data_IF_480889935896
#
_entry.id   IF_480889935896
#
_cell.length_a   1.000
_cell.length_b   1.000
_cell.length_c   1.000
_cell.angle_alpha   90.00
_cell.angle_beta   90.00
_cell.angle_gamma   90.00
#
_symmetry.space_group_name_H-M   'P 1'
#
loop_
_entity.id
_entity.type
_entity.pdbx_description
1 polymer ?
#
# COMPACT_ATOMS: atom_id res chain seq x y z
N UNK A 1 -32.75 4.62 -64.08
CA UNK A 1 -32.67 5.69 -63.69
C UNK A 1 -31.68 6.33 -62.39
N UNK A 2 -30.85 6.35 -62.34
CA UNK A 2 -30.07 7.95 -62.12
C UNK A 2 -31.04 8.46 -60.76
N UNK A 3 -30.02 8.47 -59.39
CA UNK A 3 -28.39 9.51 -59.60
C UNK A 3 -28.20 9.10 -58.41
N UNK A 4 -27.14 9.29 -57.89
CA UNK A 4 -25.37 9.64 -57.79
C UNK A 4 -25.74 10.96 -57.41
N UNK A 5 -25.22 10.88 -55.94
CA UNK A 5 -24.42 11.92 -54.87
C UNK A 5 -22.89 11.76 -54.36
N UNK A 6 -21.99 12.67 -54.57
CA UNK A 6 -20.63 12.32 -54.70
C UNK A 6 -20.43 12.98 -52.85
N UNK A 7 -19.93 12.58 -52.30
CA UNK A 7 -19.08 13.06 -51.13
C UNK A 7 -17.91 13.78 -51.36
N UNK A 8 -17.74 14.81 -51.34
CA UNK A 8 -16.58 16.01 -51.20
C UNK A 8 -15.88 15.60 -49.68
N UNK A 9 -14.30 15.26 -50.35
CA UNK A 9 -13.22 14.89 -49.04
C UNK A 9 -12.70 16.15 -48.86
N UNK A 10 -13.18 17.11 -48.12
CA UNK A 10 -12.06 18.26 -47.37
C UNK A 10 -10.86 17.90 -47.27
N UNK A 11 -9.95 17.95 -47.37
CA UNK A 11 -8.59 18.08 -47.06
C UNK A 11 -8.28 19.36 -46.73
N UNK A 12 -7.89 19.24 -45.29
CA UNK A 12 -7.28 20.34 -44.59
C UNK A 12 -5.92 20.38 -44.53
N UNK A 13 -5.10 21.43 -45.06
CA UNK A 13 -3.81 21.17 -45.07
C UNK A 13 -3.23 21.98 -43.83
N UNK A 14 -2.23 21.32 -43.36
CA UNK A 14 -2.01 22.37 -41.30
C UNK A 14 -0.14 22.79 -42.70
N UNK A 15 -0.25 23.89 -42.68
CA UNK A 15 1.08 25.07 -42.66
C UNK A 15 1.82 24.59 -41.66
N UNK A 16 3.15 24.09 -41.59
CA UNK A 16 3.93 24.13 -40.88
C UNK A 16 4.50 25.65 -40.61
N UNK A 17 4.60 26.34 -39.75
CA UNK A 17 5.74 26.95 -39.40
C UNK A 17 6.81 26.54 -38.35
N UNK A 18 7.76 26.70 -38.87
CA UNK A 18 9.08 26.57 -38.17
C UNK A 18 9.06 28.13 -37.51
N UNK A 19 9.03 28.16 -36.53
CA UNK A 19 9.13 29.37 -35.32
C UNK A 19 10.13 28.92 -34.61
N UNK A 20 11.62 29.72 -34.33
CA UNK A 20 12.79 29.94 -34.04
C UNK A 20 12.57 29.90 -32.71
N UNK A 21 14.37 28.90 -32.51
CA UNK A 21 14.50 28.20 -31.14
C UNK A 21 14.80 29.37 -29.68
N UNK A 22 13.98 28.90 -28.58
CA UNK A 22 14.22 29.93 -27.11
C UNK A 22 14.28 28.40 -26.29
N UNK A 23 15.77 28.43 -26.19
CA UNK A 23 16.42 27.96 -24.86
C UNK A 23 15.52 28.09 -23.62
N UNK A 24 14.62 27.38 -23.45
CA UNK A 24 14.09 27.45 -22.35
C UNK A 24 15.63 26.96 -21.05
N UNK A 25 15.95 28.52 -20.19
CA UNK A 25 16.90 28.05 -19.35
C UNK A 25 15.98 27.33 -18.05
N UNK A 26 16.20 26.03 -17.85
CA UNK A 26 16.07 25.10 -17.14
C UNK A 26 16.62 25.94 -15.86
N UNK A 27 15.78 26.66 -14.74
CA UNK A 27 16.13 27.21 -13.82
C UNK A 27 15.88 25.93 -12.67
N UNK A 28 17.53 25.57 -12.26
CA UNK A 28 17.76 24.33 -11.00
C UNK A 28 16.74 24.93 -9.80
N UNK A 29 15.67 24.17 -9.73
CA UNK A 29 14.48 24.44 -8.61
C UNK A 29 15.63 24.04 -7.17
N UNK A 30 15.69 24.52 -6.49
CA UNK A 30 16.10 24.81 -5.47
C UNK A 30 15.48 24.00 -4.08
N UNK A 31 15.58 22.51 -4.71
CA UNK A 31 14.54 21.30 -3.48
C UNK A 31 15.76 21.23 -2.26
N UNK A 32 16.81 21.92 -2.06
CA UNK A 32 17.67 21.29 -1.16
C UNK A 32 17.99 21.65 0.54
N UNK A 33 16.37 22.71 0.49
CA UNK A 33 16.74 23.62 1.80
C UNK A 33 15.06 22.55 2.68
N UNK A 34 14.22 21.63 1.66
CA UNK A 34 13.50 20.90 2.35
C UNK A 34 13.90 19.44 2.85
N UNK A 35 14.69 18.77 2.04
CA UNK A 35 15.12 17.46 2.85
C UNK A 35 15.15 17.29 4.12
N UNK A 36 16.11 17.66 4.67
CA UNK A 36 16.63 17.43 6.20
C UNK A 36 15.06 17.78 6.85
N UNK A 37 14.58 18.51 6.66
CA UNK A 37 13.31 18.87 7.12
C UNK A 37 12.22 17.70 6.97
N UNK A 38 12.22 17.44 6.11
CA UNK A 38 11.40 15.82 6.16
C UNK A 38 11.57 14.74 6.48
N UNK A 39 13.17 14.38 6.53
CA UNK A 39 14.00 13.55 7.20
C UNK A 39 13.72 13.54 8.55
N UNK A 40 13.51 14.44 8.73
CA UNK A 40 13.39 14.84 10.34
C UNK A 40 11.95 14.80 10.89
N UNK A 41 11.28 15.47 10.21
CA UNK A 41 9.99 14.93 10.28
C UNK A 41 9.60 13.41 10.37
N UNK A 42 9.83 12.75 9.29
CA UNK A 42 9.77 10.92 9.35
C UNK A 42 10.63 9.98 10.15
N UNK A 43 11.96 10.78 10.72
CA UNK A 43 12.77 10.28 11.89
C UNK A 43 11.58 10.08 13.27
N UNK A 44 11.18 11.34 13.55
CA UNK A 44 10.32 12.13 14.60
C UNK A 44 9.09 11.42 14.52
N UNK A 45 8.29 10.76 13.39
CA UNK A 45 7.35 9.48 13.25
C UNK A 45 7.68 8.08 13.59
N UNK A 46 8.97 7.67 13.14
CA UNK A 46 8.85 6.74 13.24
C UNK A 46 9.59 6.48 14.61
N UNK A 47 10.38 7.44 15.42
CA UNK A 47 10.42 7.52 16.94
C UNK A 47 9.27 7.56 17.54
N UNK A 48 8.09 7.93 17.26
CA UNK A 48 7.04 7.81 18.30
C UNK A 48 6.41 7.03 18.12
N UNK A 49 6.24 5.91 16.73
CA UNK A 49 5.85 4.65 16.44
C UNK A 49 6.41 3.73 17.24
N UNK A 50 8.14 3.72 17.11
CA UNK A 50 9.06 2.66 18.14
C UNK A 50 8.80 2.52 19.34
N UNK A 51 8.56 3.62 20.16
CA UNK A 51 7.87 4.07 21.56
C UNK A 51 7.01 2.95 22.26
N UNK A 52 6.46 2.11 21.18
CA UNK A 52 5.44 1.80 21.53
C UNK A 52 5.16 0.28 20.70
N UNK A 53 5.83 0.28 19.09
CA UNK A 53 6.30 -1.50 18.60
C UNK A 53 7.81 -1.44 18.99
N UNK A 54 7.78 -2.19 20.15
CA UNK A 54 9.24 -2.32 20.75
C UNK A 54 9.90 -3.54 19.52
N UNK A 55 11.37 -3.12 19.34
CA UNK A 55 11.89 -4.12 18.46
C UNK A 55 11.68 -4.14 17.55
N UNK A 56 10.48 -3.59 16.42
CA UNK A 56 9.87 -3.55 15.24
C UNK A 56 10.62 -2.52 14.25
N UNK A 57 11.85 -2.45 13.86
CA UNK A 57 12.24 -1.34 13.54
C UNK A 57 11.67 -1.09 11.91
N UNK A 58 12.15 -2.95 11.11
CA UNK A 58 11.92 -3.21 10.20
C UNK A 58 10.45 -2.85 9.61
N UNK A 59 9.61 -2.89 10.29
CA UNK A 59 7.87 -3.31 10.29
C UNK A 59 7.50 -2.03 10.09
N UNK A 60 8.05 -1.07 10.92
CA UNK A 60 7.77 0.13 11.09
C UNK A 60 8.22 1.12 9.85
N UNK A 61 9.28 1.20 9.20
CA UNK A 61 9.52 1.19 7.91
C UNK A 61 9.01 1.25 6.73
N UNK A 62 8.29 -0.03 7.07
CA UNK A 62 7.72 -0.56 5.87
C UNK A 62 6.10 -0.27 5.85
N UNK A 63 5.69 -0.12 7.19
CA UNK A 63 4.19 0.89 6.93
C UNK A 63 4.48 1.86 6.95
N UNK A 64 6.06 2.79 6.98
CA UNK A 64 5.86 3.94 6.87
C UNK A 64 6.16 4.47 5.48
N UNK A 65 6.78 3.33 4.86
CA UNK A 65 6.71 3.31 3.28
C UNK A 65 5.34 3.23 2.63
N UNK A 66 4.48 2.43 3.25
CA UNK A 66 3.24 1.89 2.53
C UNK A 66 2.60 3.02 2.42
N UNK A 67 2.10 4.01 3.83
CA UNK A 67 1.43 5.32 3.86
C UNK A 67 2.04 5.71 3.09
N UNK A 68 3.28 6.48 2.64
CA UNK A 68 3.78 7.18 1.74
C UNK A 68 4.08 7.04 0.42
N UNK A 69 3.54 5.91 0.48
CA UNK A 69 3.60 5.38 -1.14
C UNK A 69 2.29 5.14 -1.69
N UNK A 70 1.70 5.63 -0.80
CA UNK A 70 -0.30 6.07 -0.99
C UNK A 70 -0.91 4.48 -1.22
N UNK A 71 -0.41 3.71 -0.60
CA UNK A 71 -0.97 1.74 -0.32
C UNK A 71 -1.56 1.30 0.69
N UNK A 72 -1.61 0.50 0.62
CA UNK A 72 -2.41 -0.56 1.42
C UNK A 72 -1.26 -1.69 2.41
N UNK A 73 -1.71 -2.34 3.23
CA UNK A 73 -0.95 -3.39 4.02
C UNK A 73 -1.34 -4.34 4.53
N UNK A 74 -1.21 -5.68 3.73
CA UNK A 74 -1.59 -7.15 4.38
C UNK A 74 -0.30 -7.51 5.17
N UNK A 75 -1.08 -7.89 6.14
CA UNK A 75 -0.36 -8.48 7.44
C UNK A 75 -0.96 -10.04 7.65
N UNK A 76 0.54 -10.71 7.24
CA UNK A 76 -0.10 -12.50 8.11
C UNK A 76 0.82 -12.44 8.79
N UNK A 77 0.29 -12.70 9.90
CA UNK A 77 0.59 -13.95 11.21
C UNK A 77 -0.27 -13.70 12.10
N UNK A 78 0.12 -14.63 12.98
CA UNK A 78 -0.51 -15.12 14.71
C UNK A 78 -0.98 -13.96 15.19
N UNK A 79 -2.07 -14.53 15.64
CA UNK A 79 -2.62 -12.80 17.11
C UNK A 79 -1.75 -13.06 18.16
N UNK A 80 -2.10 -11.93 18.37
CA UNK A 80 -1.07 -11.35 19.78
C UNK A 80 0.22 -10.51 19.63
N UNK A 81 0.35 -10.45 18.53
CA UNK A 81 1.81 -9.59 18.16
C UNK A 81 2.19 -8.10 17.53
N UNK A 82 0.71 -7.63 17.97
CA UNK A 82 0.88 -6.53 17.97
C UNK A 82 0.23 -5.58 16.49
N UNK A 83 -0.24 -6.17 15.76
CA UNK A 83 -1.35 -5.57 14.77
C UNK A 83 -1.91 -4.68 14.75
N UNK A 84 -2.82 -5.05 15.62
CA UNK A 84 -3.77 -3.59 16.22
C UNK A 84 -2.59 -2.30 16.85
N UNK A 85 -1.78 -2.44 17.73
CA UNK A 85 -1.07 -1.65 18.26
C UNK A 85 -0.34 -1.14 17.37
N UNK A 86 0.23 -1.47 16.02
CA UNK A 86 0.56 -0.72 14.93
C UNK A 86 -0.23 0.36 14.57
N UNK A 87 -1.55 -0.16 14.00
CA UNK A 87 -2.37 0.23 13.09
C UNK A 87 -2.60 1.88 14.04
N UNK A 88 -2.88 1.86 15.36
CA UNK A 88 -3.42 2.46 16.63
C UNK A 88 -2.12 4.01 16.64
N UNK A 89 -1.08 3.14 16.25
CA UNK A 89 -0.31 3.98 16.98
C UNK A 89 0.67 4.79 15.55
N UNK A 90 -0.01 4.31 14.29
CA UNK A 90 0.11 5.35 12.99
C UNK A 90 -0.96 6.06 13.61
N UNK A 91 -2.71 5.65 12.95
CA UNK A 91 -3.33 6.64 13.33
C UNK A 91 -2.97 7.82 14.14
N UNK A 92 -2.47 7.53 15.83
CA UNK A 92 -2.47 8.81 16.61
C UNK A 92 -1.77 9.44 16.19
N UNK A 93 -0.02 9.19 15.77
CA UNK A 93 0.94 9.89 15.30
C UNK A 93 0.49 10.86 14.30
N UNK A 94 -0.50 10.29 13.36
CA UNK A 94 -0.75 11.10 12.22
C UNK A 94 -2.21 12.23 12.44
N UNK A 95 -2.48 12.28 14.05
CA UNK A 95 -3.47 12.84 13.96
C UNK A 95 -5.05 12.93 12.93
N UNK A 96 -5.52 11.45 12.57
CA UNK A 96 -5.89 10.41 12.01
C UNK A 96 -6.64 9.64 12.55
N UNK A 97 -8.31 9.68 11.76
CA UNK A 97 -9.30 8.96 12.20
C UNK A 97 -8.88 7.54 12.34
N UNK A 98 -9.08 6.16 13.62
CA UNK A 98 -8.92 5.08 13.17
C UNK A 98 -10.36 4.37 13.35
N UNK A 99 -10.82 3.16 12.84
CA UNK A 99 -11.36 2.59 13.10
C UNK A 99 -10.75 0.94 12.87
N UNK A 100 -11.50 -0.34 13.81
CA UNK A 100 -10.92 -1.42 13.55
C UNK A 100 -12.32 -1.96 13.16
N UNK A 101 -12.15 -3.00 12.69
CA UNK A 101 -13.18 -3.69 11.56
C UNK A 101 -12.90 -4.89 11.87
N UNK A 102 -13.90 -6.06 12.88
CA UNK A 102 -13.68 -7.43 13.22
C UNK A 102 -14.33 -8.23 11.76
N UNK A 103 -13.62 -8.95 11.08
CA UNK A 103 -14.09 -9.27 10.18
C UNK A 103 -14.99 -10.98 10.57
N UNK A 104 -16.20 -11.36 10.21
CA UNK A 104 -17.01 -12.10 10.40
C UNK A 104 -17.46 -12.96 9.15
N UNK A 105 -17.82 -14.05 9.53
CA UNK A 105 -18.37 -14.59 8.59
C UNK A 105 -20.28 -14.16 8.33
N UNK A 106 -20.88 -13.27 9.21
CA UNK A 106 -21.91 -12.47 9.46
C UNK A 106 -21.66 -11.56 8.49
N UNK A 107 -20.98 -10.53 9.00
CA UNK A 107 -20.49 -8.86 8.40
C UNK A 107 -20.98 -8.86 6.97
N UNK A 108 -21.68 -7.91 6.63
CA UNK A 108 -22.30 -7.50 5.44
C UNK A 108 -21.39 -6.30 5.08
N UNK A 109 -21.59 -6.48 3.99
CA UNK A 109 -20.80 -5.10 2.87
C UNK A 109 -21.59 -3.51 3.34
N UNK A 110 -23.09 -3.39 4.00
CA UNK A 110 -23.38 -2.20 4.11
C UNK A 110 -22.51 -2.01 5.67
N UNK A 111 -22.31 -2.93 6.44
CA UNK A 111 -21.59 -2.54 7.98
C UNK A 111 -20.18 -2.01 7.42
N UNK A 112 -19.58 -2.35 6.64
CA UNK A 112 -18.16 -1.42 6.28
C UNK A 112 -18.38 0.04 5.21
N UNK A 113 -19.74 -0.36 4.78
CA UNK A 113 -19.82 1.20 4.23
C UNK A 113 -20.69 2.59 4.08
N UNK A 114 -21.55 1.82 5.20
CA UNK A 114 -22.70 2.32 5.48
C UNK A 114 -23.84 2.15 4.60
N UNK A 115 -24.88 2.97 5.35
CA UNK A 115 -26.08 2.64 4.90
C UNK A 115 -26.92 4.15 4.66
N UNK A 116 -28.17 4.18 4.32
CA UNK A 116 -29.09 5.52 4.18
C UNK A 116 -30.10 5.15 5.13
N UNK A 117 -30.47 6.09 6.10
CA UNK A 117 -31.46 5.49 7.14
C UNK A 117 -32.62 6.93 7.15
N UNK A 118 -34.00 6.27 7.17
CA UNK A 118 -35.09 7.51 7.25
C UNK A 118 -34.72 8.08 8.58
N UNK A 119 -34.69 8.91 8.16
CA UNK A 119 -34.67 10.13 9.06
C UNK A 119 -36.38 10.71 9.62
N UNK A 120 -36.89 10.22 10.71
CA UNK A 120 -38.93 10.66 10.72
C UNK A 120 -38.86 11.85 10.78
N UNK A 121 -38.36 12.68 11.90
CA UNK A 121 -38.46 14.14 11.79
C UNK A 121 -38.11 14.97 10.67
N UNK A 122 -37.57 14.35 9.88
CA UNK A 122 -37.19 15.46 8.37
C UNK A 122 -37.81 15.02 7.28
N UNK A 123 -38.35 13.40 7.31
CA UNK A 123 -39.00 12.39 6.27
C UNK A 123 -37.97 12.40 4.94
N UNK A 124 -36.94 12.41 5.33
CA UNK A 124 -35.23 12.28 4.25
C UNK A 124 -35.00 10.91 5.16
N UNK A 125 -33.94 10.25 3.47
CA UNK A 125 -33.02 9.39 4.03
C UNK A 125 -31.51 9.86 4.36
N UNK A 126 -31.10 9.99 5.48
CA UNK A 126 -29.78 10.51 5.91
C UNK A 126 -28.94 8.90 5.94
N UNK A 127 -27.33 9.32 4.91
CA UNK A 127 -26.55 8.37 4.81
C UNK A 127 -26.12 8.37 6.02
N UNK A 128 -25.63 7.47 7.15
CA UNK A 128 -24.80 7.06 7.85
C UNK A 128 -23.25 6.47 7.92
N UNK A 129 -22.21 7.17 7.60
CA UNK A 129 -21.07 6.49 7.06
C UNK A 129 -20.91 5.52 7.66
N UNK A 130 -20.37 4.04 7.24
CA UNK A 130 -19.78 3.20 7.97
C UNK A 130 -18.08 3.33 8.07
N UNK A 131 -17.62 2.07 9.28
CA UNK A 131 -16.04 2.24 9.43
C UNK A 131 -15.35 2.71 8.38
N UNK A 132 -15.41 1.97 7.53
CA UNK A 132 -14.61 2.53 5.90
C UNK A 132 -14.35 4.28 5.93
N UNK A 133 -15.03 4.90 6.55
CA UNK A 133 -14.30 6.51 6.38
C UNK A 133 -13.63 7.08 7.40
N UNK A 134 -12.96 6.34 7.66
CA UNK A 134 -11.76 6.71 8.26
C UNK A 134 -10.40 6.64 7.43
N UNK A 135 -9.21 7.49 8.40
CA UNK A 135 -8.21 7.52 7.28
C UNK A 135 -7.00 6.22 7.23
N UNK A 136 -7.45 5.54 8.54
CA UNK A 136 -6.74 4.48 9.16
C UNK A 136 -7.60 3.24 9.50
N UNK A 137 -7.49 2.26 8.51
CA UNK A 137 -8.92 1.17 8.92
C UNK A 137 -7.44 -0.18 9.19
N UNK A 138 -8.13 -0.68 10.06
CA UNK A 138 -7.25 -2.29 10.70
C UNK A 138 -8.87 -3.00 10.25
N UNK A 139 -8.63 -3.62 9.08
CA UNK A 139 -9.48 -4.68 8.53
C UNK A 139 -8.58 -5.92 9.63
N UNK A 140 -9.20 -6.26 10.57
CA UNK A 140 -9.04 -7.63 11.08
C UNK A 140 -9.12 -8.91 10.80
N UNK A 141 -8.48 -10.04 10.14
CA UNK A 141 -9.21 -11.12 10.04
C UNK A 141 -9.32 -11.26 8.86
N UNK A 142 -9.49 -10.52 7.70
CA UNK A 142 -10.15 -10.58 6.19
C UNK A 142 -10.99 -11.79 5.45
N UNK A 143 -9.84 -12.85 5.81
CA UNK A 143 -10.13 -13.92 4.92
C UNK A 143 -11.25 -14.69 5.91
N UNK A 144 -12.06 -14.26 6.82
CA UNK A 144 -13.16 -14.64 8.05
C UNK A 144 -14.47 -14.75 7.17
N UNK A 145 -14.68 -13.02 6.63
CA UNK A 145 -15.98 -12.70 6.31
C UNK A 145 -15.97 -13.52 4.39
N UNK A 146 -17.25 -12.69 4.07
CA UNK A 146 -17.44 -13.55 2.52
C UNK A 146 -16.65 -13.25 1.58
N UNK A 147 -17.05 -13.55 0.34
CA UNK A 147 -16.13 -12.77 -0.75
C UNK A 147 -16.71 -11.86 -1.48
N UNK A 148 -18.05 -11.48 -0.98
CA UNK A 148 -19.02 -10.24 -1.30
C UNK A 148 -18.06 -9.09 -0.07
N UNK A 149 -18.19 -9.50 1.46
CA UNK A 149 -17.75 -8.19 2.25
C UNK A 149 -16.20 -7.86 1.75
N UNK A 150 -15.42 -8.89 1.63
CA UNK A 150 -13.77 -8.50 1.07
C UNK A 150 -14.34 -7.70 -0.16
N UNK A 151 -14.70 -8.23 -0.99
CA UNK A 151 -14.81 -7.01 -2.56
C UNK A 151 -15.60 -5.70 -2.39
N UNK A 152 -15.74 -5.55 -1.09
CA UNK A 152 -16.42 -4.10 -0.53
C UNK A 152 -15.47 -3.21 -0.18
N UNK A 153 -14.61 -4.28 0.84
CA UNK A 153 -13.47 -3.41 1.39
C UNK A 153 -12.42 -3.44 -0.04
N UNK A 154 -12.24 -4.05 -0.74
CA UNK A 154 -11.07 -3.94 -1.96
C UNK A 154 -11.54 -2.75 -3.14
N UNK A 155 -12.70 -2.96 -3.31
CA UNK A 155 -13.08 -1.68 -4.11
C UNK A 155 -12.82 -0.40 -3.63
N UNK A 156 -13.38 -0.11 -2.26
CA UNK A 156 -12.85 0.76 -1.50
C UNK A 156 -11.35 1.21 -1.57
N UNK A 157 -10.63 0.40 -1.13
CA UNK A 157 -9.34 0.62 -1.26
C UNK A 157 -8.62 0.84 -2.78
N UNK A 158 -9.13 0.38 -3.88
CA UNK A 158 -8.53 0.48 -5.01
C UNK A 158 -9.36 2.09 -5.85
N UNK A 159 -10.79 2.20 -5.10
CA UNK A 159 -11.14 3.61 -5.92
C UNK A 159 -11.09 4.39 -5.14
N UNK A 160 -10.54 4.61 -3.82
CA UNK A 160 -10.38 5.66 -2.49
C UNK A 160 -12.49 6.19 -2.65
N UNK A 161 -13.10 5.86 -2.80
CA UNK A 161 -14.45 6.04 -2.99
C UNK A 161 -15.47 4.35 -2.44
N UNK A 162 -16.77 4.93 -1.87
CA UNK A 162 -17.49 3.87 -2.18
C UNK A 162 -19.19 4.23 -2.68
N UNK A 163 -19.76 3.28 -3.26
CA UNK A 163 -21.15 3.73 -4.22
C UNK A 163 -22.42 3.17 -2.67
N UNK A 164 -22.87 3.93 -2.52
CA UNK A 164 -24.48 3.28 -1.80
C UNK A 164 -25.46 4.37 -2.07
N UNK A 165 -26.54 3.86 -2.06
CA UNK A 165 -27.90 3.87 -3.09
C UNK A 165 -27.34 4.77 -4.36
N UNK A 166 -26.95 4.49 -5.45
CA UNK A 166 -26.30 5.37 -6.52
C UNK A 166 -25.60 6.66 -6.02
N UNK A 167 -25.08 6.98 -5.09
CA UNK A 167 -24.23 7.94 -4.80
C UNK A 167 -22.84 7.56 -4.87
N UNK A 168 -21.72 8.13 -5.34
CA UNK A 168 -20.12 7.83 -5.02
C UNK A 168 -19.80 8.76 -4.00
N UNK A 169 -19.43 8.83 -3.01
CA UNK A 169 -19.00 8.88 -1.87
C UNK A 169 -17.21 8.56 -1.92
N UNK A 170 -16.31 9.89 -1.82
CA UNK A 170 -15.10 9.74 -1.63
C UNK A 170 -14.64 9.60 -0.44
N UNK A 171 -13.59 8.78 0.06
CA UNK A 171 -12.69 8.24 0.83
C UNK A 171 -12.00 9.51 1.80
N UNK A 172 -11.67 10.38 2.95
CA UNK A 172 -11.20 11.22 2.99
C UNK A 172 -9.32 11.02 2.91
N UNK A 173 -8.74 11.41 2.23
CA UNK A 173 -7.09 11.45 2.00
C UNK A 173 -6.09 11.42 4.00
N UNK A 174 -5.17 10.97 3.86
CA UNK A 174 -4.87 9.50 3.92
C UNK A 174 -5.53 8.44 3.75
N UNK A 175 -6.04 8.11 3.06
CA UNK A 175 -6.57 6.50 3.49
C UNK A 175 -5.75 5.50 3.13
N UNK A 176 -5.68 4.46 4.69
CA UNK A 176 -4.85 3.41 4.91
C UNK A 176 -5.48 2.51 4.95
N UNK A 177 -5.29 1.54 4.73
CA UNK A 177 -5.53 -0.14 5.48
C UNK A 177 -4.88 -1.03 5.90
N UNK A 178 -4.78 -1.21 6.86
CA UNK A 178 -3.62 -2.60 7.28
C UNK A 178 -5.32 -3.27 7.42
N UNK A 179 -4.84 -4.40 6.55
CA UNK A 179 -5.70 -6.18 6.23
C UNK A 179 -5.09 -7.31 7.39
N UNK A 180 -5.76 -7.87 7.87
CA UNK A 180 -4.54 -9.09 8.50
C UNK A 180 -5.48 -9.89 8.23
N UNK A 181 -4.67 -11.37 8.00
CA UNK A 181 -5.01 -12.70 7.88
C UNK A 181 -3.87 -13.14 8.97
N UNK A 182 -4.31 -14.64 9.17
CA UNK A 182 -4.14 -15.69 9.76
C UNK A 182 -3.37 -16.55 9.07
N UNK A 183 -2.39 -16.97 8.58
CA UNK A 183 -2.35 -18.33 7.75
C UNK A 183 -2.56 -19.53 7.96
N UNK A 184 -2.37 -19.56 9.03
CA UNK A 184 -2.55 -21.19 10.33
C UNK A 184 -4.03 -21.53 10.28
N UNK A 185 -5.24 -20.41 10.06
CA UNK A 185 -6.83 -21.03 10.33
C UNK A 185 -7.12 -21.37 8.97
N UNK A 186 -7.84 -22.22 9.00
CA UNK A 186 -8.29 -22.82 7.73
C UNK A 186 -9.50 -23.13 7.58
N UNK A 187 -10.33 -23.58 8.98
CA UNK A 187 -11.61 -23.27 9.41
C UNK A 187 -12.46 -22.36 9.09
N UNK A 188 -13.62 -21.99 8.05
CA UNK A 188 -14.74 -21.02 8.38
C UNK A 188 -13.66 -19.85 7.78
N UNK A 189 -12.75 -19.71 6.72
CA UNK A 189 -12.12 -18.46 5.94
C UNK A 189 -11.90 -18.65 4.38
N UNK A 190 -12.19 -17.72 4.32
CA UNK A 190 -12.54 -17.90 2.66
C UNK A 190 -10.93 -17.58 1.86
N UNK A 191 -10.44 -17.73 1.28
CA UNK A 191 -8.72 -17.07 0.59
C UNK A 191 -9.06 -15.95 -0.01
N UNK A 192 -8.22 -15.45 -0.34
CA UNK A 192 -8.41 -13.73 -0.91
C UNK A 192 -7.62 -14.62 -1.79
N UNK A 193 -8.11 -14.09 -3.25
CA UNK A 193 -7.71 -14.38 -4.85
C UNK A 193 -6.56 -13.70 -5.06
N UNK A 194 -5.44 -13.99 -6.06
CA UNK A 194 -4.28 -13.70 -6.44
C UNK A 194 -4.84 -12.33 -6.92
N UNK A 195 -5.66 -12.07 -7.84
CA UNK A 195 -6.44 -10.64 -7.86
C UNK A 195 -6.69 -9.63 -7.00
N UNK A 196 -7.21 -10.13 -5.80
CA UNK A 196 -7.48 -9.14 -4.54
C UNK A 196 -6.08 -8.95 -3.76
N UNK A 197 -5.27 -9.93 -3.90
CA UNK A 197 -4.13 -9.39 -2.97
C UNK A 197 -3.30 -8.75 -3.55
N UNK A 198 -3.12 -8.45 -5.04
CA UNK A 198 -2.72 -7.28 -5.78
C UNK A 198 -2.80 -6.11 -5.46
N UNK A 199 -3.91 -5.81 -4.81
CA UNK A 199 -4.54 -4.38 -4.29
C UNK A 199 -3.80 -3.83 -3.51
N UNK A 200 -2.79 -4.84 -2.58
CA UNK A 200 -2.08 -4.42 -1.53
C UNK A 200 -0.28 -4.27 -2.36
N UNK A 201 0.00 -2.90 -1.50
CA UNK A 201 1.22 -2.57 -2.17
C UNK A 201 2.16 -3.61 -1.46
N UNK A 202 1.96 -4.16 -0.20
CA UNK A 202 2.90 -5.10 0.15
C UNK A 202 2.39 -5.77 1.44
N UNK A 203 3.04 -7.11 1.61
CA UNK A 203 2.67 -7.90 2.59
C UNK A 203 3.98 -8.09 3.48
N UNK A 204 3.78 -8.34 5.29
CA UNK A 204 4.97 -8.17 5.71
C UNK A 204 4.31 -9.08 7.16
N UNK A 205 5.09 -9.89 8.09
CA UNK A 205 5.23 -10.45 8.88
C UNK A 205 5.42 -9.54 10.15
N UNK A 206 4.98 -9.69 11.36
CA UNK A 206 5.28 -8.44 12.59
C UNK A 206 6.36 -9.53 13.51
N UNK A 207 6.15 -10.81 13.67
CA UNK A 207 6.83 -12.09 14.10
C UNK A 207 7.08 -11.63 15.36
N UNK A 208 7.28 -12.60 16.32
CA UNK A 208 7.57 -12.37 17.67
C UNK A 208 8.50 -11.51 18.53
N UNK A 209 8.25 -10.77 18.94
CA UNK A 209 9.42 -9.74 19.27
C UNK A 209 10.60 -10.93 20.13
N UNK A 210 12.10 -10.12 19.89
CA UNK A 210 13.13 -10.53 20.72
C UNK A 210 13.24 -10.49 22.24
N UNK A 211 13.60 -11.01 23.29
CA UNK A 211 13.44 -11.89 24.43
C UNK A 211 13.80 -10.05 24.66
N UNK A 212 14.71 -9.24 24.28
CA UNK A 212 15.03 -8.31 25.48
C UNK A 212 13.84 -7.18 25.10
N UNK A 213 13.35 -7.12 23.76
CA UNK A 213 12.16 -6.30 23.64
C UNK A 213 10.71 -6.84 24.41
N UNK A 214 10.80 -8.10 24.36
CA UNK A 214 9.61 -8.49 25.08
C UNK A 214 10.14 -8.07 26.53
N UNK A 215 11.09 -8.25 26.96
CA UNK A 215 11.21 -7.96 28.69
C UNK A 215 11.07 -6.56 28.50
N UNK A 216 11.10 -5.41 27.82
CA UNK A 216 10.86 -4.32 27.63
C UNK A 216 9.29 -3.91 27.84
N UNK A 217 8.45 -4.47 26.69
CA UNK A 217 7.42 -5.03 26.72
C UNK A 217 6.37 -4.83 28.07
N UNK A 218 6.78 -6.10 29.23
CA UNK A 218 6.84 -6.78 30.00
C UNK A 218 6.49 -5.21 30.94
N UNK A 219 7.42 -4.36 31.31
CA UNK A 219 8.25 -3.52 32.11
C UNK A 219 7.95 -2.23 31.50
N UNK A 220 7.24 -1.70 30.51
CA UNK A 220 6.33 -0.39 29.83
C UNK A 220 5.31 -0.62 30.38
N UNK A 221 4.27 -2.04 30.28
CA UNK A 221 2.84 -1.60 31.14
C UNK A 221 2.54 -2.21 32.24
N UNK A 222 3.79 -1.83 33.59
CA UNK A 222 3.84 -1.65 34.72
C UNK A 222 3.08 -0.27 34.98
N UNK A 223 3.42 0.82 33.98
CA UNK A 223 2.67 2.66 34.31
C UNK A 223 1.73 2.45 33.03
N UNK A 224 1.23 1.59 33.02
CA UNK A 224 -0.17 1.96 32.27
C UNK A 224 0.26 1.45 30.67
N UNK A 225 -0.55 1.62 29.39
CA UNK A 225 -0.68 1.18 28.38
C UNK A 225 0.32 2.61 27.38
N UNK A 226 1.40 1.84 26.86
CA UNK A 226 2.35 2.98 25.92
C UNK A 226 1.78 3.70 25.16
N UNK A 227 0.57 3.23 24.64
CA UNK A 227 -0.27 3.71 23.03
C UNK A 227 -0.97 4.83 23.74
N UNK A 228 -1.20 4.94 25.08
CA UNK A 228 -2.25 6.18 25.60
C UNK A 228 -1.02 7.33 25.62
N UNK A 229 0.20 7.37 25.60
CA UNK A 229 1.36 8.32 25.66
C UNK A 229 1.83 8.96 24.51
N UNK A 230 1.20 8.56 23.30
CA UNK A 230 1.63 9.02 21.86
C UNK A 230 0.30 10.18 21.62
N UNK A 231 1.32 10.78 21.28
CA UNK A 231 0.84 12.10 21.00
C UNK A 231 0.98 12.73 19.26
N UNK A 232 0.50 13.33 18.96
CA UNK A 232 0.56 13.34 17.01
C UNK A 232 1.58 13.89 16.45
N UNK A 233 2.31 13.68 15.95
CA UNK A 233 3.92 14.08 15.05
C UNK A 233 3.37 14.87 14.09
N UNK A 234 2.54 14.10 13.03
CA UNK A 234 2.28 14.79 11.73
C UNK A 234 0.84 15.39 11.40
N UNK A 235 -0.17 16.13 10.83
CA UNK A 235 -1.12 15.90 10.45
C UNK A 235 -1.64 15.14 9.41
N UNK A 236 -3.00 14.89 8.89
CA UNK A 236 -3.23 14.46 7.55
C UNK A 236 -2.62 15.29 6.43
N UNK A 237 -2.70 16.31 6.23
CA UNK A 237 -2.16 17.20 5.30
C UNK A 237 -0.77 17.56 5.29
N UNK A 238 -0.19 17.18 5.78
CA UNK A 238 1.75 16.71 6.11
C UNK A 238 1.63 15.59 5.87
N UNK A 239 1.00 14.51 5.66
CA UNK A 239 0.74 13.23 5.27
C UNK A 239 0.80 13.19 3.48
N UNK A 240 -0.29 14.04 3.07
CA UNK A 240 -0.36 14.44 2.13
C UNK A 240 0.75 15.40 1.17
N UNK A 241 0.99 16.02 2.00
CA UNK A 241 2.64 16.65 1.71
C UNK A 241 3.30 15.45 1.19
N UNK A 242 3.82 15.01 2.04
CA UNK A 242 4.74 13.69 2.08
C UNK A 242 4.62 12.74 0.82
N UNK A 243 3.17 12.49 0.34
CA UNK A 243 3.07 11.74 -0.82
C UNK A 243 3.39 12.17 -1.72
N UNK A 244 3.02 13.17 -1.78
CA UNK A 244 3.39 14.29 -2.95
C UNK A 244 4.41 14.63 -3.52
N UNK A 245 5.45 14.40 -2.56
CA UNK A 245 6.97 14.39 -2.47
C UNK A 245 7.34 13.56 -3.06
N UNK A 246 7.37 12.00 -2.42
CA UNK A 246 7.17 10.93 -3.01
C UNK A 246 7.30 10.75 -4.56
N UNK A 247 6.25 11.30 -4.93
CA UNK A 247 6.00 11.38 -6.60
C UNK A 247 7.50 12.12 -7.38
N UNK A 248 8.34 12.84 -6.56
CA UNK A 248 9.20 13.93 -6.91
C UNK A 248 10.36 12.95 -6.82
N UNK A 249 10.79 11.94 -6.15
CA UNK A 249 12.06 10.89 -5.62
C UNK A 249 12.42 10.87 -7.11
N UNK A 250 13.49 10.70 -7.75
CA UNK A 250 14.29 10.74 -8.81
C UNK A 250 14.21 8.82 -8.89
N UNK A 251 13.99 8.76 -9.89
CA UNK A 251 14.24 7.20 -10.24
C UNK A 251 15.17 7.02 -11.59
N UNK A 252 16.35 6.41 -11.84
CA UNK A 252 16.89 6.99 -12.86
C UNK A 252 16.67 5.31 -13.86
N UNK A 253 16.73 6.01 -15.03
CA UNK A 253 15.97 5.10 -15.83
C UNK A 253 16.63 3.07 -16.33
N UNK A 254 18.13 3.12 -15.73
CA UNK A 254 18.13 2.04 -15.72
C UNK A 254 17.93 1.37 -14.05
N UNK A 255 17.18 1.75 -13.15
CA UNK A 255 16.67 0.91 -12.25
C UNK A 255 14.97 0.52 -12.47
N UNK A 256 14.20 1.68 -13.25
CA UNK A 256 13.72 1.05 -14.09
C UNK A 256 13.29 -0.43 -14.78
N UNK A 257 14.68 -0.37 -15.89
CA UNK A 257 14.77 -1.52 -16.03
C UNK A 257 15.20 -2.68 -15.99
N UNK A 258 15.95 -2.54 -14.41
CA UNK A 258 16.21 -3.22 -13.17
C UNK A 258 14.77 -4.23 -12.43
N UNK A 259 13.90 -2.90 -12.40
CA UNK A 259 12.51 -3.35 -12.01
C UNK A 259 11.74 -4.25 -12.89
N UNK A 260 11.68 -4.23 -14.12
CA UNK A 260 11.25 -4.46 -15.51
C UNK A 260 11.81 -5.90 -15.78
N UNK A 261 13.10 -6.23 -15.65
CA UNK A 261 13.78 -7.57 -15.39
C UNK A 261 13.44 -8.30 -14.36
N UNK A 262 13.05 -7.77 -13.05
CA UNK A 262 13.05 -8.61 -12.21
C UNK A 262 11.42 -9.13 -12.47
N UNK A 263 10.83 -8.27 -13.01
CA UNK A 263 9.37 -8.95 -13.27
C UNK A 263 9.03 -9.57 -14.12
N UNK A 264 10.22 -9.71 -15.48
CA UNK A 264 9.80 -10.57 -16.21
C UNK A 264 10.70 -11.86 -16.22
N UNK A 265 11.84 -11.78 -15.27
CA UNK A 265 12.12 -13.40 -14.41
C UNK A 265 11.15 -13.89 -13.81
N UNK A 266 10.28 -13.11 -13.02
CA UNK A 266 9.61 -14.08 -12.24
C UNK A 266 8.14 -14.34 -13.50
N UNK A 267 8.23 -13.89 -14.69
CA UNK A 267 6.65 -14.30 -15.40
C UNK A 267 7.60 -15.57 -16.21
N UNK A 268 8.22 -15.57 -16.33
CA UNK A 268 9.33 -16.61 -16.99
C UNK A 268 9.72 -17.73 -16.54
N UNK A 269 9.73 -17.35 -14.79
CA UNK A 269 10.33 -19.03 -13.86
C UNK A 269 9.86 -19.95 -14.34
N UNK A 270 10.21 -21.22 -14.01
CA UNK A 270 9.44 -22.12 -14.70
C UNK A 270 8.73 -22.86 -13.32
N UNK A 271 9.07 -22.52 -12.41
CA UNK A 271 8.02 -23.04 -10.95
C UNK A 271 7.11 -21.69 -10.86
N UNK A 272 6.51 -20.77 -11.36
CA UNK A 272 5.51 -19.80 -11.45
C UNK A 272 4.63 -20.18 -12.45
N UNK A 273 3.25 -20.03 -12.20
CA UNK A 273 2.17 -20.37 -12.59
C UNK A 273 1.72 -18.47 -13.01
N UNK A 274 1.79 -18.24 -11.82
CA UNK A 274 1.40 -16.32 -12.30
C UNK A 274 2.58 -15.77 -11.66
N UNK A 275 3.44 -14.72 -13.01
CA UNK A 275 4.99 -13.62 -12.47
C UNK A 275 3.35 -12.32 -11.87
N UNK A 276 5.07 -11.58 -11.73
CA UNK A 276 4.26 -10.21 -11.43
C UNK A 276 3.94 -9.35 -12.74
N UNK A 277 2.43 -9.08 -12.18
CA UNK A 277 1.53 -8.19 -12.68
C UNK A 277 2.41 -6.38 -13.04
N UNK A 278 1.93 -5.90 -13.99
CA UNK A 278 2.02 -4.58 -14.25
C UNK A 278 2.36 -3.55 -12.39
N UNK A 279 1.13 -4.27 -12.30
CA UNK A 279 0.76 -3.15 -11.22
C UNK A 279 1.63 -3.44 -10.14
N UNK A 280 2.19 -4.57 -10.15
CA UNK A 280 3.59 -5.47 -9.05
C UNK A 280 5.09 -4.29 -9.26
N UNK A 281 4.89 -3.95 -10.89
CA UNK A 281 6.48 -3.24 -11.20
C UNK A 281 5.93 -1.66 -10.41
N UNK A 282 4.83 -1.44 -10.78
CA UNK A 282 4.30 0.42 -10.36
C UNK A 282 4.29 -0.12 -8.61
N UNK A 283 4.02 -1.08 -8.19
CA UNK A 283 3.83 -0.87 -7.06
C UNK A 283 5.38 -0.93 -6.27
N UNK A 284 6.53 -1.96 -6.72
CA UNK A 284 7.80 -1.70 -6.61
C UNK A 284 7.95 -0.16 -6.65
N UNK A 285 8.32 0.27 -7.76
CA UNK A 285 8.75 1.51 -7.86
C UNK A 285 8.41 2.69 -7.52
N UNK A 286 7.01 2.42 -6.87
CA UNK A 286 6.47 3.83 -5.64
C UNK A 286 7.01 3.66 -4.16
N UNK A 287 7.20 1.96 -4.16
CA UNK A 287 7.56 1.98 -2.55
C UNK A 287 9.13 1.78 -2.55
N UNK A 288 9.93 2.13 -3.73
CA UNK A 288 11.15 2.13 -3.81
C UNK A 288 11.42 4.02 -3.99
N UNK A 289 10.95 5.01 -4.04
CA UNK A 289 10.57 6.35 -4.01
C UNK A 289 9.97 6.48 -3.05
N UNK A 290 9.31 5.80 -2.18
CA UNK A 290 9.02 6.04 -0.83
C UNK A 290 10.41 5.90 0.72
N UNK A 291 10.88 4.90 0.52
CA UNK A 291 11.76 3.97 1.32
C UNK A 291 13.13 5.39 0.90
N UNK A 292 13.35 5.66 -0.41
CA UNK A 292 14.52 6.71 -0.45
C UNK A 292 13.71 7.89 0.17
N UNK A 293 12.56 7.87 0.22
CA UNK A 293 12.55 9.84 1.01
C UNK A 293 12.08 9.11 2.43
N UNK A 294 12.12 7.77 2.92
CA UNK A 294 12.09 7.62 4.65
C UNK A 294 13.31 7.56 4.85
N UNK A 295 14.53 7.29 4.23
CA UNK A 295 16.16 7.16 4.13
C UNK A 295 16.85 8.28 4.03
N UNK A 296 16.14 9.77 3.86
CA UNK A 296 16.34 11.23 3.55
C UNK A 296 17.52 11.46 1.74
N UNK A 297 16.39 10.64 1.21
CA UNK A 297 17.06 10.56 0.24
C UNK A 297 15.98 11.31 -0.83
N UNK A 298 16.68 11.79 -1.88
CA UNK A 298 16.06 12.18 -3.29
C UNK A 298 16.01 11.47 -4.49
N UNK A 299 16.61 10.46 -4.29
CA UNK A 299 16.63 9.06 -5.57
C UNK A 299 16.60 8.13 -5.29
N UNK A 300 16.27 6.74 -5.54
CA UNK A 300 16.68 5.53 -5.45
C UNK A 300 17.82 4.89 -5.38
N UNK A 301 18.06 4.07 -4.84
CA UNK A 301 19.44 2.80 -5.23
C UNK A 301 18.48 1.39 -5.23
N UNK A 302 19.69 1.07 -6.21
CA UNK A 302 19.49 -0.72 -6.29
C UNK A 302 18.93 -1.06 -5.22
N UNK A 303 19.95 -1.13 -3.90
CA UNK A 303 19.14 -1.78 -2.86
C UNK A 303 17.83 -1.45 -2.05
N UNK A 304 17.47 -0.25 -2.38
CA UNK A 304 15.51 -0.32 -1.94
C UNK A 304 15.07 -1.44 -2.40
N UNK A 305 15.17 -1.07 -3.75
CA UNK A 305 14.30 -2.00 -4.87
C UNK A 305 14.58 -3.64 -4.29
N UNK A 306 16.11 -3.92 -4.00
CA UNK A 306 16.12 -5.10 -3.63
C UNK A 306 15.43 -5.67 -2.04
N UNK A 307 15.44 -4.60 -1.22
CA UNK A 307 14.55 -4.56 -0.15
C UNK A 307 13.73 -5.38 -0.03
N UNK A 308 12.85 -4.10 -1.05
CA UNK A 308 11.40 -3.92 -0.84
C UNK A 308 10.91 -5.23 -1.96
N UNK A 309 11.69 -6.08 -2.79
CA UNK A 309 11.05 -7.23 -3.93
C UNK A 309 10.48 -7.76 -3.05
N UNK A 310 10.59 -8.45 -1.52
CA UNK A 310 10.20 -9.43 -1.36
C UNK A 310 8.92 -9.56 -0.82
N UNK A 311 8.68 -7.94 -0.23
CA UNK A 311 7.10 -7.62 0.45
C UNK A 311 6.58 -6.85 -0.51
N UNK A 312 7.00 -6.91 -1.19
CA UNK A 312 6.10 -5.80 -2.63
C UNK A 312 5.72 -7.48 -3.84
N UNK A 313 6.76 -8.25 -4.15
CA UNK A 313 6.22 -9.49 -4.69
C UNK A 313 5.69 -10.48 -4.63
N UNK A 314 5.87 -10.42 -3.35
CA UNK A 314 5.63 -12.41 -2.91
C UNK A 314 4.44 -13.10 -2.90
N UNK A 315 3.41 -11.80 -2.71
CA UNK A 315 2.03 -12.45 -2.26
C UNK A 315 1.15 -12.27 -3.64
N UNK A 316 2.13 -11.96 -4.69
CA UNK A 316 1.12 -11.56 -6.44
C UNK A 316 1.70 -12.73 -6.73
N UNK A 317 2.63 -13.67 -6.59
CA UNK A 317 3.34 -14.98 -7.12
C UNK A 317 2.53 -16.18 -7.05
N UNK A 318 2.27 -16.88 -8.23
CA UNK A 318 1.39 -18.05 -7.99
C UNK A 318 2.64 -19.28 -8.23
N UNK A 319 2.77 -20.00 -7.29
CA UNK A 319 4.04 -20.86 -7.51
C UNK A 319 2.98 -22.24 -8.12
N UNK A 320 3.37 -23.25 -8.92
CA UNK A 320 2.94 -24.00 -9.96
C UNK A 320 2.86 -25.26 -8.93
N UNK A 321 2.84 -25.72 -7.44
CA UNK A 321 2.93 -26.26 -6.52
C UNK A 321 3.50 -27.80 -6.64
N UNK A 322 2.94 -28.95 -5.40
CA UNK A 322 4.44 -29.98 -5.22
C UNK A 322 3.94 -30.87 -6.48
N UNK A 323 5.08 -30.96 -7.45
CA UNK A 323 5.56 -31.88 -8.07
C UNK A 323 5.78 -33.27 -7.31
N UNK A 324 4.71 -34.42 -7.30
CA UNK A 324 5.19 -35.60 -6.50
C UNK A 324 6.73 -36.05 -6.50
N UNK A 325 7.78 -35.87 -5.52
CA UNK A 325 8.88 -36.28 -5.18
C UNK A 325 9.89 -34.64 -5.35
N UNK A 326 9.76 -33.77 -5.33
CA UNK A 326 10.33 -32.16 -5.77
C UNK A 326 9.96 -31.68 -4.24
N UNK A 327 10.83 -30.30 -4.08
CA UNK A 327 10.25 -29.98 -3.15
C UNK A 327 9.73 -28.54 -3.81
N UNK A 328 8.58 -27.99 -3.43
CA UNK A 328 8.19 -27.16 -3.96
C UNK A 328 8.61 -25.42 -3.64
N UNK A 329 9.58 -24.96 -4.33
CA UNK A 329 10.40 -23.43 -3.80
C UNK A 329 8.81 -22.74 -3.69
N UNK A 330 9.20 -22.10 -2.50
CA UNK A 330 8.35 -20.99 -1.97
C UNK A 330 8.27 -19.84 -2.99
N UNK A 331 7.37 -18.86 -2.56
CA UNK A 331 7.76 -17.60 -3.77
C UNK A 331 8.20 -17.05 -3.34
N UNK A 332 8.86 -16.70 -1.69
CA UNK A 332 9.91 -16.31 -0.94
C UNK A 332 10.92 -16.60 -1.62
N UNK A 333 11.36 -18.40 -1.61
CA UNK A 333 12.68 -18.97 -2.02
C UNK A 333 12.85 -18.14 -3.64
N UNK A 334 11.61 -17.96 -4.32
CA UNK A 334 12.24 -17.54 -5.71
C UNK A 334 12.39 -16.08 -5.85
N UNK A 335 11.50 -15.48 -5.65
CA UNK A 335 12.13 -13.63 -5.40
C UNK A 335 13.50 -14.28 -4.94
N UNK A 336 13.85 -14.25 -4.03
CA UNK A 336 15.42 -14.53 -3.74
C UNK A 336 16.01 -15.16 -4.69
N UNK A 337 16.01 -16.23 -5.21
CA UNK A 337 16.88 -16.74 -6.51
C UNK A 337 16.87 -15.57 -7.68
N UNK A 338 15.85 -15.03 -7.86
CA UNK A 338 15.78 -14.24 -9.16
C UNK A 338 16.67 -13.10 -8.66
N UNK A 339 16.33 -12.37 -7.80
CA UNK A 339 17.27 -11.55 -6.71
C UNK A 339 18.90 -11.26 -7.01
N UNK A 340 19.11 -12.57 -6.49
CA UNK A 340 20.35 -12.99 -6.66
C UNK A 340 21.11 -13.06 -8.41
N UNK A 341 20.06 -13.37 -9.33
CA UNK A 341 20.22 -13.88 -10.48
C UNK A 341 20.73 -12.25 -11.72
N UNK A 342 19.77 -11.81 -11.43
CA UNK A 342 19.75 -10.40 -12.27
C UNK A 342 20.54 -9.19 -11.56
N UNK A 343 21.39 -9.04 -12.84
CA UNK A 343 22.14 -8.27 -12.76
C UNK A 343 21.64 -6.65 -12.13
N UNK A 344 22.59 -6.00 -11.27
CA UNK A 344 21.90 -4.73 -10.88
C UNK A 344 22.66 -3.88 -11.85
N UNK A 345 22.23 -2.63 -11.69
CA UNK A 345 22.75 -1.53 -12.82
C UNK A 345 24.04 -0.82 -11.97
N UNK A 346 24.86 -0.38 -12.68
CA UNK A 346 26.02 -0.02 -12.20
C UNK A 346 26.01 1.96 -12.29
#
# INVERSE_FOLDING_TARGET
MHTGSERTIMSAQFAVEAGRGGEAAVTPHTHDGQLPETAALLERLRVNIAGVLLGKPEVIEMALVTLLADGHLLIEDVPGIGKTLLAKALARSLDCSFHRIQFTPDLLPSDLIGTSVFHQPSGDFVFKPGPLFAHVVLADEINRATPRTQSALLEAMSDRQVSVDGQTRPLDPPFLVLATQNPYEFEGTYLLPESQLDRFLMRLQIGYPGRAAEKEILTCHRAGEPIDRLGPVLSAADVGALQRRVRQVRVDDSLNDYILDLADATRNHPDLYLGASPRASLSLYRAAQALALVKGRDYVVPDDIKWLAPAVLTHRLLTKGIRQGERSQSAADIVAEILDRTAVPV
#
